data_IF_191729873949
#
_entry.id   IF_191729873949
#
_cell.length_a   1.000
_cell.length_b   1.000
_cell.length_c   1.000
_cell.angle_alpha   90.00
_cell.angle_beta   90.00
_cell.angle_gamma   90.00
#
_symmetry.space_group_name_H-M   'P 1'
#
loop_
_entity.id
_entity.type
_entity.pdbx_description
1 polymer ?
#
# COMPACT_ATOMS: atom_id res chain seq x y z
N UNK A 1 -8.91 21.11 -9.98
CA UNK A 1 -9.37 20.04 -8.60
C UNK A 1 -8.66 20.28 -7.59
N UNK A 2 -9.53 20.31 -6.35
CA UNK A 2 -8.97 21.09 -5.10
C UNK A 2 -7.95 19.81 -4.60
N UNK A 3 -6.73 20.39 -3.94
CA UNK A 3 -5.79 19.20 -3.61
C UNK A 3 -6.27 18.18 -2.55
N UNK A 4 -6.22 16.91 -2.63
CA UNK A 4 -7.48 16.30 -1.94
C UNK A 4 -7.18 15.98 -1.12
N UNK A 5 -5.49 16.23 -0.30
CA UNK A 5 -4.50 15.80 0.83
C UNK A 5 -3.66 16.20 0.65
N UNK A 6 -3.12 17.36 1.77
CA UNK A 6 -2.03 17.95 2.03
C UNK A 6 -1.44 16.74 3.08
N UNK A 7 -0.81 15.91 2.40
CA UNK A 7 -0.24 14.56 3.15
C UNK A 7 0.99 15.06 4.11
N UNK A 8 1.41 15.14 5.15
CA UNK A 8 2.73 15.36 5.48
C UNK A 8 3.94 14.37 5.31
N UNK A 9 4.34 14.28 4.33
CA UNK A 9 5.30 13.40 3.60
C UNK A 9 6.24 13.08 4.66
N UNK A 10 7.13 14.24 5.52
CA UNK A 10 7.77 14.34 6.49
C UNK A 10 7.15 13.29 7.73
N UNK A 11 6.19 13.59 8.31
CA UNK A 11 5.18 13.16 9.35
C UNK A 11 5.25 11.74 9.17
N UNK A 12 4.31 11.17 8.00
CA UNK A 12 4.57 10.18 7.42
C UNK A 12 5.19 8.95 7.71
N UNK A 13 6.80 9.58 6.98
CA UNK A 13 8.17 9.03 7.03
C UNK A 13 8.32 8.68 8.50
N UNK A 14 8.47 9.63 9.28
CA UNK A 14 8.18 9.23 10.80
C UNK A 14 7.69 8.41 11.54
N UNK A 15 6.31 8.31 11.28
CA UNK A 15 5.41 7.64 11.64
C UNK A 15 5.96 5.72 10.95
N UNK A 16 5.88 5.74 9.95
CA UNK A 16 6.75 4.54 9.25
C UNK A 16 7.60 4.01 9.76
N UNK A 17 8.94 4.86 10.03
CA UNK A 17 10.14 4.50 10.47
C UNK A 17 9.98 4.24 12.42
N UNK A 18 9.47 4.13 12.57
CA UNK A 18 8.91 4.00 14.25
C UNK A 18 8.66 2.85 14.16
N UNK A 19 7.45 2.37 13.10
CA UNK A 19 6.51 0.93 12.91
C UNK A 19 7.48 -0.09 12.41
N UNK A 20 8.45 0.31 11.79
CA UNK A 20 9.26 -0.89 10.87
C UNK A 20 9.60 -1.60 11.53
N UNK A 21 10.22 -2.12 13.13
CA UNK A 21 10.20 -3.37 13.78
C UNK A 21 9.11 -3.78 14.46
N UNK A 22 8.02 -3.47 14.10
CA UNK A 22 6.57 -4.17 14.58
C UNK A 22 5.57 -4.38 14.07
N UNK A 23 6.53 -3.61 12.33
CA UNK A 23 5.41 -3.48 11.45
C UNK A 23 4.62 -5.29 10.68
N UNK A 24 5.93 -6.23 10.68
CA UNK A 24 5.22 -7.46 9.93
C UNK A 24 3.95 -8.21 10.97
N UNK A 25 4.50 -8.39 12.20
CA UNK A 25 3.62 -8.54 13.17
C UNK A 25 2.25 -8.09 12.68
N UNK A 26 1.98 -6.82 12.72
CA UNK A 26 0.78 -6.34 12.36
C UNK A 26 0.33 -6.15 11.16
N UNK A 27 1.04 -6.29 10.37
CA UNK A 27 0.49 -5.94 9.15
C UNK A 27 -0.28 -6.41 7.72
N UNK A 28 -1.07 -7.56 8.89
CA UNK A 28 -1.72 -9.11 8.27
C UNK A 28 -2.41 -8.56 7.51
N UNK A 29 -3.30 -7.37 7.20
CA UNK A 29 -4.21 -7.14 6.28
C UNK A 29 -3.59 -7.00 4.63
N UNK A 30 -2.28 -6.11 5.44
CA UNK A 30 -1.09 -5.70 3.74
C UNK A 30 -0.90 -7.12 3.28
N UNK A 31 -0.36 -8.27 4.35
CA UNK A 31 -0.20 -9.31 3.78
C UNK A 31 -0.51 -10.01 2.92
N UNK A 32 -2.38 -10.16 3.36
CA UNK A 32 -3.50 -10.89 2.69
C UNK A 32 -3.27 -9.87 1.11
N UNK A 33 -3.45 -8.73 1.51
CA UNK A 33 -3.30 -7.76 -0.21
C UNK A 33 -2.05 -8.08 -0.80
N UNK A 34 -0.99 -8.46 -0.14
CA UNK A 34 0.02 -8.74 -1.65
C UNK A 34 0.03 -10.18 -1.62
N UNK A 35 -0.28 -10.57 -0.94
CA UNK A 35 -0.64 -12.15 -1.74
C UNK A 35 -1.46 -12.24 -2.83
N UNK A 36 -2.33 -11.90 -2.44
CA UNK A 36 -3.60 -11.54 -3.40
C UNK A 36 -3.40 -10.92 -4.90
N UNK A 37 -2.08 -9.71 -4.52
CA UNK A 37 -1.75 -8.83 -5.67
C UNK A 37 -0.87 -10.10 -6.63
N UNK A 38 0.54 -10.48 -5.99
CA UNK A 38 0.90 -11.62 -6.57
C UNK A 38 -0.04 -12.94 -7.26
N UNK A 39 -0.90 -13.38 -6.62
CA UNK A 39 -1.68 -14.62 -7.28
C UNK A 39 -2.50 -14.10 -8.43
N UNK A 40 -2.78 -12.53 -8.37
CA UNK A 40 -3.33 -11.87 -9.49
C UNK A 40 -2.50 -12.09 -10.94
N UNK A 41 -1.32 -11.22 -10.78
CA UNK A 41 0.25 -11.44 -11.61
C UNK A 41 0.41 -12.74 -12.19
N UNK A 42 0.43 -13.28 -11.20
CA UNK A 42 0.81 -14.57 -12.15
C UNK A 42 -0.19 -15.50 -12.80
N UNK A 43 -1.56 -15.07 -12.99
CA UNK A 43 -2.31 -15.67 -13.88
C UNK A 43 -2.13 -14.76 -15.28
N UNK A 44 -1.78 -13.91 -15.27
CA UNK A 44 -1.02 -13.15 -16.38
C UNK A 44 0.14 -13.15 -17.15
N UNK A 45 0.89 -12.83 -15.99
CA UNK A 45 2.35 -12.97 -16.12
C UNK A 45 3.13 -13.99 -15.41
N UNK A 46 2.64 -14.98 -16.15
CA UNK A 46 3.52 -16.44 -15.41
C UNK A 46 4.89 -16.35 -14.67
N UNK A 47 5.46 -17.10 -14.40
CA UNK A 47 6.81 -16.89 -13.10
C UNK A 47 7.68 -17.24 -14.70
N UNK A 48 8.82 -16.60 -14.39
CA UNK A 48 9.79 -16.17 -15.19
C UNK A 48 10.81 -14.93 -15.13
N UNK A 49 11.55 -14.94 -16.04
CA UNK A 49 12.65 -13.69 -16.18
C UNK A 49 12.05 -12.46 -16.88
N UNK A 50 12.30 -11.34 -16.36
CA UNK A 50 12.20 -10.10 -16.43
C UNK A 50 13.79 -9.30 -16.61
N UNK A 51 13.43 -8.20 -17.24
CA UNK A 51 14.52 -7.02 -17.66
C UNK A 51 14.11 -6.26 -16.56
N UNK A 52 14.40 -5.40 -16.20
CA UNK A 52 13.99 -4.41 -15.37
C UNK A 52 12.44 -4.30 -14.10
N UNK A 53 12.51 -4.54 -13.38
CA UNK A 53 11.07 -4.61 -12.14
C UNK A 53 11.49 -2.96 -11.07
N UNK A 54 10.63 -2.87 -11.04
CA UNK A 54 10.45 -1.35 -10.52
C UNK A 54 9.29 -1.79 -9.62
N UNK A 55 9.94 -1.41 -7.87
CA UNK A 55 8.97 -1.63 -6.56
C UNK A 55 8.54 -0.57 -5.68
N UNK A 56 7.88 0.79 -6.18
CA UNK A 56 7.15 1.51 -4.96
C UNK A 56 6.65 1.09 -3.69
N UNK A 57 6.96 1.85 -2.96
CA UNK A 57 6.75 1.86 -1.36
C UNK A 57 7.03 0.48 -1.04
N UNK A 58 8.37 0.06 -1.19
CA UNK A 58 8.92 -1.98 -0.80
C UNK A 58 8.56 -1.76 0.77
N UNK A 59 8.40 -0.90 1.53
CA UNK A 59 8.68 -0.86 3.28
C UNK A 59 9.27 -2.45 3.07
N UNK A 60 8.50 -3.17 4.33
CA UNK A 60 10.09 -3.88 4.46
C UNK A 60 10.10 -5.57 3.75
N UNK A 61 9.69 -5.00 2.55
CA UNK A 61 9.43 -6.30 1.61
C UNK A 61 8.48 -7.15 1.41
N UNK A 62 7.90 -7.46 2.08
CA UNK A 62 6.29 -8.30 1.77
C UNK A 62 6.43 -8.61 0.67
N UNK A 63 5.93 -7.71 0.04
CA UNK A 63 5.38 -8.20 -1.30
C UNK A 63 6.47 -8.10 -2.60
N UNK A 64 8.15 -7.15 -2.48
CA UNK A 64 8.95 -7.62 -2.38
C UNK A 64 9.61 -9.30 -2.70
N UNK A 65 9.59 -9.96 -1.63
CA UNK A 65 9.91 -11.33 -1.02
C UNK A 65 8.77 -11.98 -2.19
N UNK A 66 7.55 -12.21 -2.31
CA UNK A 66 7.21 -12.58 -3.67
C UNK A 66 7.29 -12.22 -4.69
N UNK A 67 7.45 -10.97 -4.88
CA UNK A 67 8.49 -11.05 -6.39
C UNK A 67 9.45 -12.07 -6.81
N UNK A 68 10.17 -11.73 -5.71
CA UNK A 68 11.37 -12.55 -5.68
C UNK A 68 11.80 -13.93 -5.84
N UNK A 69 10.33 -14.53 -5.32
CA UNK A 69 10.41 -16.24 -5.19
C UNK A 69 10.01 -16.45 -6.74
N UNK A 70 8.82 -15.58 -7.32
CA UNK A 70 8.63 -16.35 -8.47
C UNK A 70 9.33 -15.68 -9.83
N UNK A 71 9.71 -14.76 -9.79
CA UNK A 71 10.65 -13.69 -10.80
C UNK A 71 11.65 -13.64 -10.74
N UNK A 72 12.91 -13.72 -11.81
CA UNK A 72 14.25 -13.53 -11.65
C UNK A 72 14.31 -12.57 -12.79
N UNK A 73 14.89 -11.06 -12.22
CA UNK A 73 14.84 -9.60 -13.08
C UNK A 73 16.24 -9.33 -12.95
N UNK A 74 16.89 -8.99 -14.42
CA UNK A 74 18.17 -8.54 -14.65
C UNK A 74 18.63 -7.68 -13.84
N UNK A 75 17.60 -6.51 -13.44
CA UNK A 75 17.92 -5.54 -12.55
C UNK A 75 16.54 -5.05 -11.87
N UNK A 76 17.10 -4.87 -10.55
CA UNK A 76 15.62 -4.23 -9.47
C UNK A 76 16.29 -3.11 -9.03
N UNK A 77 14.96 -2.73 -8.85
CA UNK A 77 14.54 -1.15 -8.05
C UNK A 77 14.06 -1.38 -7.09
N UNK A 78 14.23 -0.76 -6.33
CA UNK A 78 13.30 -0.54 -4.99
C UNK A 78 13.29 0.94 -4.16
N UNK A 79 11.98 1.52 -4.11
CA UNK A 79 12.12 2.68 -3.79
C UNK A 79 11.05 3.08 -1.87
N UNK A 80 11.61 3.22 -1.76
CA UNK A 80 10.44 3.83 -0.50
C UNK A 80 11.03 4.85 0.07
N UNK A 81 9.72 5.77 0.63
CA UNK A 81 10.11 7.12 1.58
C UNK A 81 11.39 7.38 2.76
N UNK A 82 11.65 5.79 3.28
CA UNK A 82 11.99 5.75 4.77
C UNK A 82 13.47 4.75 3.70
N UNK A 83 14.58 5.46 3.84
CA UNK A 83 16.04 4.72 4.13
C UNK A 83 16.01 3.44 4.57
N UNK A 84 15.57 3.45 5.76
CA UNK A 84 15.32 2.29 6.70
C UNK A 84 15.36 1.12 5.95
N UNK A 85 14.42 1.35 5.37
CA UNK A 85 13.60 -0.09 4.08
C UNK A 85 14.37 -0.70 3.49
N UNK A 86 15.83 -0.39 2.82
CA UNK A 86 17.00 -0.86 2.28
C UNK A 86 17.84 -1.80 3.24
N UNK A 87 16.98 -2.07 4.39
CA UNK A 87 18.13 -3.35 5.02
C UNK A 87 17.51 -4.18 5.30
N UNK A 88 16.04 -4.28 4.53
CA UNK A 88 14.82 -5.12 4.74
C UNK A 88 14.99 -6.13 3.22
N UNK A 89 15.81 -5.16 2.21
CA UNK A 89 15.76 -5.35 0.75
C UNK A 89 17.07 -6.16 1.05
N UNK A 90 18.33 -5.71 1.69
CA UNK A 90 19.48 -6.58 1.79
C UNK A 90 19.23 -7.84 2.15
N UNK A 91 18.26 -8.25 2.52
CA UNK A 91 18.31 -9.15 4.06
C UNK A 91 17.57 -10.62 2.91
N UNK A 92 16.34 -9.62 2.01
CA UNK A 92 15.66 -10.95 1.33
C UNK A 92 16.75 -11.06 -0.18
N UNK A 93 17.42 -10.33 -0.45
CA UNK A 93 18.42 -10.90 -2.00
C UNK A 93 19.67 -11.36 -1.20
N UNK A 94 20.28 -11.36 0.17
CA UNK A 94 20.84 -12.69 0.56
C UNK A 94 20.52 -13.62 0.49
N UNK A 95 18.83 -13.43 1.04
CA UNK A 95 18.39 -15.00 1.33
C UNK A 95 17.44 -15.71 0.32
N UNK A 96 17.22 -14.99 -0.86
CA UNK A 96 17.29 -15.39 -2.07
C UNK A 96 17.94 -15.77 -3.32
N UNK A 97 19.58 -15.27 -2.89
CA UNK A 97 20.68 -14.96 -3.52
C UNK A 97 20.60 -14.59 -4.83
N UNK A 98 19.90 -13.16 -4.85
CA UNK A 98 19.69 -12.54 -5.94
C UNK A 98 20.72 -12.12 -6.33
N UNK A 99 21.10 -11.30 -7.84
CA UNK A 99 22.42 -10.38 -8.21
C UNK A 99 22.16 -8.85 -7.05
N UNK A 100 22.92 -7.80 -7.83
CA UNK A 100 22.31 -6.44 -7.27
C UNK A 100 21.09 -5.96 -7.29
N UNK A 101 20.67 -4.76 -6.59
CA UNK A 101 19.71 -4.20 -7.07
C UNK A 101 19.87 -2.53 -6.30
N UNK A 102 19.18 -2.08 -6.82
CA UNK A 102 18.92 -0.64 -6.62
C UNK A 102 18.14 -0.09 -5.47
N UNK A 103 18.70 0.90 -4.54
CA UNK A 103 17.44 1.20 -3.83
C UNK A 103 17.18 2.79 -3.69
N UNK A 104 16.64 3.38 -4.19
CA UNK A 104 15.92 4.98 -3.99
C UNK A 104 15.74 5.39 -2.82
N UNK A 105 15.87 6.21 -1.61
CA UNK A 105 14.75 6.53 -0.58
C UNK A 105 14.50 8.16 -1.24
N UNK A 106 13.07 8.32 -1.15
CA UNK A 106 12.40 9.73 -1.62
C UNK A 106 11.22 9.39 -1.76
N UNK A 107 10.58 10.11 -1.83
CA UNK A 107 9.23 10.54 -2.08
C UNK A 107 8.95 10.22 -4.02
N UNK A 108 8.49 9.05 -4.11
CA UNK A 108 8.28 8.97 -5.73
C UNK A 108 7.65 9.70 -6.55
N UNK A 109 6.81 10.29 -5.92
CA UNK A 109 5.72 11.50 -7.15
C UNK A 109 7.27 12.02 -7.20
N UNK A 110 8.48 12.63 -6.48
CA UNK A 110 9.20 13.23 -7.14
C UNK A 110 10.66 12.64 -7.50
N UNK A 111 10.76 11.56 -7.68
CA UNK A 111 11.73 10.92 -8.58
C UNK A 111 11.31 10.42 -9.37
N UNK A 112 12.80 10.49 -10.24
CA UNK A 112 12.66 10.33 -11.58
C UNK A 112 12.58 8.70 -11.99
N UNK A 113 11.22 8.36 -12.43
CA UNK A 113 11.48 6.91 -12.46
C UNK A 113 11.29 6.72 -14.50
N UNK A 114 12.65 7.75 -14.74
CA UNK A 114 13.27 7.32 -16.23
C UNK A 114 13.64 6.16 -16.26
N UNK A 115 13.23 5.24 -17.51
CA UNK A 115 13.55 4.14 -17.81
C UNK A 115 12.63 3.25 -18.29
N UNK A 116 12.60 2.36 -18.54
CA UNK A 116 11.97 0.93 -19.38
C UNK A 116 11.80 0.20 -18.29
N UNK A 117 11.08 -0.47 -17.97
CA UNK A 117 10.44 -1.50 -16.57
C UNK A 117 9.61 -1.87 -17.43
N UNK A 118 9.59 -3.82 -17.32
CA UNK A 118 8.44 -4.81 -17.78
C UNK A 118 7.50 -5.37 -16.94
N UNK A 119 7.96 -4.82 -15.55
CA UNK A 119 7.01 -4.46 -14.53
C UNK A 119 7.46 -3.38 -13.47
N UNK A 120 5.94 -2.39 -12.70
CA UNK A 120 6.05 -1.51 -11.78
C UNK A 120 5.17 -2.30 -10.95
N UNK A 121 5.20 -2.25 -9.85
CA UNK A 121 4.44 -2.69 -8.89
C UNK A 121 4.42 -1.48 -7.62
N UNK A 122 3.63 -1.85 -6.52
CA UNK A 122 2.87 -0.52 -5.80
C UNK A 122 1.86 -1.47 -4.65
N UNK A 123 2.53 -1.80 -3.48
CA UNK A 123 1.12 -2.00 -3.09
C UNK A 123 1.14 -1.35 -1.48
N UNK A 124 -0.09 -0.74 -1.27
CA UNK A 124 -0.82 0.09 -0.23
C UNK A 124 -0.14 1.29 -0.23
N UNK A 125 0.24 1.74 -1.45
CA UNK A 125 1.49 3.02 -1.35
C UNK A 125 0.71 4.05 -1.67
N UNK A 126 0.13 4.23 -3.05
CA UNK A 126 -0.52 5.06 -4.15
C UNK A 126 -1.60 6.15 -3.03
N UNK A 127 -2.29 5.57 -2.17
CA UNK A 127 -3.32 6.59 -1.23
C UNK A 127 -2.59 7.59 -0.74
N UNK A 128 -0.88 7.94 -0.40
CA UNK A 128 0.19 8.74 0.40
C UNK A 128 0.25 9.59 -0.58
N UNK A 129 -0.23 9.43 -1.91
CA UNK A 129 0.28 10.25 -3.06
C UNK A 129 -0.80 11.59 -3.00
N UNK A 130 -0.46 12.65 -3.63
CA UNK A 130 -0.92 13.98 -3.43
C UNK A 130 -1.36 14.44 -5.30
N UNK A 131 -0.88 13.77 -6.04
CA UNK A 131 -1.22 14.09 -7.57
C UNK A 131 -1.06 12.43 -8.01
N UNK A 132 -2.24 11.81 -7.97
CA UNK A 132 -2.29 10.67 -8.90
C UNK A 132 -2.41 10.71 -10.23
N UNK A 133 -2.92 11.43 -10.51
CA UNK A 133 -2.93 11.66 -12.04
C UNK A 133 -1.47 11.88 -12.67
N UNK A 134 -0.66 12.72 -12.22
CA UNK A 134 1.00 12.55 -12.20
C UNK A 134 1.69 11.15 -12.09
N UNK A 135 1.26 10.63 -11.34
CA UNK A 135 2.06 9.41 -10.97
C UNK A 135 1.80 8.20 -12.19
N UNK A 136 0.55 8.17 -12.58
CA UNK A 136 -0.23 7.26 -13.41
C UNK A 136 0.83 7.60 -14.69
N UNK A 137 0.84 8.71 -14.88
CA UNK A 137 1.35 9.18 -16.42
C UNK A 137 2.70 8.77 -16.19
N UNK A 138 3.45 9.35 -15.24
CA UNK A 138 4.92 9.11 -14.99
C UNK A 138 5.13 7.70 -15.25
N UNK A 139 4.30 6.88 -14.25
CA UNK A 139 4.17 5.05 -14.44
C UNK A 139 4.42 4.68 -16.28
N UNK A 140 2.88 5.23 -16.57
CA UNK A 140 2.61 5.32 -18.05
C UNK A 140 3.94 5.26 -18.51
N UNK A 141 5.10 6.29 -18.68
CA UNK A 141 5.90 7.10 -19.66
C UNK A 141 7.12 5.81 -19.30
N UNK A 142 7.00 5.07 -18.29
CA UNK A 142 8.61 4.57 -17.53
C UNK A 142 7.95 2.57 -18.02
N UNK A 143 6.60 3.01 -18.48
CA UNK A 143 6.67 1.29 -19.34
C UNK A 143 6.42 0.87 -21.02
N UNK A 144 7.22 0.37 -21.29
CA UNK A 144 7.24 -0.18 -22.70
C UNK A 144 5.85 -0.90 -23.40
N UNK A 145 5.41 -0.65 -24.12
CA UNK A 145 3.98 -1.24 -24.88
C UNK A 145 3.72 -2.67 -24.10
N UNK A 146 3.28 -3.41 -24.04
CA UNK A 146 3.08 -4.63 -23.20
C UNK A 146 3.85 -5.20 -22.14
N UNK A 147 4.10 -3.52 -21.09
CA UNK A 147 4.78 -4.09 -20.10
C UNK A 147 3.39 -4.04 -18.70
N UNK A 148 3.86 -4.26 -17.53
CA UNK A 148 2.71 -4.26 -16.64
C UNK A 148 3.02 -3.59 -15.27
N UNK A 149 1.78 -3.31 -14.76
CA UNK A 149 1.42 -2.40 -13.39
C UNK A 149 0.54 -3.04 -12.97
N UNK A 150 1.12 -3.45 -11.56
CA UNK A 150 0.79 -3.93 -10.46
C UNK A 150 0.49 -2.93 -9.07
N UNK A 151 -0.68 -2.69 -8.97
CA UNK A 151 -1.16 -1.36 -8.13
C UNK A 151 -2.36 -2.53 -6.35
N UNK A 152 -1.90 -1.84 -5.46
CA UNK A 152 -3.00 -1.73 -4.77
C UNK A 152 -3.56 -0.63 -4.11
N UNK A 153 -4.56 0.24 -3.76
CA UNK A 153 -4.97 1.14 -3.33
C UNK A 153 -6.43 0.42 -1.71
N UNK A 154 -6.64 1.48 -1.69
CA UNK A 154 -8.21 1.29 -0.93
C UNK A 154 -9.03 2.18 -1.40
N UNK A 155 -10.50 1.46 -1.22
CA UNK A 155 -12.04 2.00 -1.37
C UNK A 155 -12.25 3.37 -0.88
N UNK A 156 -13.10 4.21 -0.77
CA UNK A 156 -13.71 5.55 -0.46
C UNK A 156 -14.36 4.97 1.29
N UNK A 157 -14.67 3.96 1.18
CA UNK A 157 -15.11 3.54 2.93
C UNK A 157 -14.15 2.34 3.02
N UNK A 158 -12.59 2.50 2.88
CA UNK A 158 -11.92 1.82 3.74
C UNK A 158 -12.01 2.31 5.22
N UNK A 159 -12.00 1.74 6.19
CA UNK A 159 -11.77 1.67 7.92
C UNK A 159 -13.40 2.50 8.13
N UNK A 160 -14.35 1.77 7.40
CA UNK A 160 -15.46 2.31 8.12
C UNK A 160 -16.21 2.66 9.34
N UNK A 161 -15.57 1.77 10.26
CA UNK A 161 -15.62 1.86 12.01
C UNK A 161 -14.40 3.57 12.41
N UNK A 162 -13.93 3.73 12.08
CA UNK A 162 -12.71 4.41 12.19
C UNK A 162 -13.15 6.14 11.59
N UNK A 163 -14.06 5.68 10.56
CA UNK A 163 -14.60 6.60 10.17
C UNK A 163 -16.07 7.34 10.27
N UNK A 164 -16.76 6.26 10.86
CA UNK A 164 -17.89 6.39 11.52
C UNK A 164 -17.57 7.42 13.07
N UNK A 165 -16.85 6.78 13.49
CA UNK A 165 -16.46 7.82 15.11
C UNK A 165 -15.99 8.40 15.41
N UNK A 166 -14.66 8.73 14.61
CA UNK A 166 -13.85 10.19 14.01
C UNK A 166 -14.24 11.07 13.12
N UNK A 167 -14.87 10.69 12.24
CA UNK A 167 -15.14 11.67 11.02
C UNK A 167 -14.31 11.96 10.53
N UNK A 168 -13.27 11.37 10.47
CA UNK A 168 -12.08 11.78 9.73
C UNK A 168 -11.37 9.87 9.11
N UNK A 169 -10.72 10.65 7.81
CA UNK A 169 -9.72 9.26 6.98
C UNK A 169 -9.17 10.26 5.82
N UNK A 170 -8.69 9.39 5.26
CA UNK A 170 -8.02 9.36 3.98
C UNK A 170 -9.15 9.86 2.92
N UNK A 171 -8.75 10.51 1.85
CA UNK A 171 -9.68 10.66 0.60
C UNK A 171 -8.96 9.47 -0.27
N UNK A 172 -9.61 8.37 -0.91
CA UNK A 172 -9.48 7.69 -1.53
C UNK A 172 -10.34 8.17 -3.44
N UNK A 173 -9.42 7.34 -4.16
CA UNK A 173 -9.98 7.37 -5.34
C UNK A 173 -11.24 6.35 -5.62
N UNK A 174 -12.32 6.86 -5.93
CA UNK A 174 -13.23 5.55 -6.55
C UNK A 174 -12.55 5.18 -7.60
N UNK A 175 -13.53 3.68 -8.10
CA UNK A 175 -12.88 2.92 -8.98
C UNK A 175 -13.45 3.64 -10.55
N UNK A 176 -14.55 4.25 -10.53
CA UNK A 176 -14.71 5.53 -11.60
C UNK A 176 -13.23 6.31 -12.26
N UNK A 177 -12.64 7.13 -10.82
CA UNK A 177 -11.76 7.82 -10.94
C UNK A 177 -10.21 7.08 -11.45
N UNK A 178 -10.06 5.56 -11.23
CA UNK A 178 -9.01 5.04 -11.37
C UNK A 178 -9.04 4.77 -12.67
N UNK A 179 -10.18 4.07 -13.46
CA UNK A 179 -10.52 3.57 -14.71
C UNK A 179 -10.32 4.81 -15.55
N UNK A 180 -10.45 6.27 -15.37
CA UNK A 180 -10.39 6.81 -16.14
C UNK A 180 -9.13 7.58 -15.69
N UNK A 181 -7.76 7.49 -15.12
CA UNK A 181 -6.72 7.60 -15.30
C UNK A 181 -6.30 6.54 -15.70
N UNK A 182 -6.30 5.29 -16.06
CA UNK A 182 -5.67 4.03 -16.66
C UNK A 182 -5.92 4.35 -18.04
N UNK A 183 -7.63 4.27 -18.64
CA UNK A 183 -7.87 4.39 -19.54
C UNK A 183 -6.76 5.14 -20.91
N UNK A 184 -6.22 6.24 -21.10
CA UNK A 184 -5.49 7.01 -21.86
C UNK A 184 -4.23 5.77 -22.25
N UNK A 185 -3.94 5.19 -21.16
CA UNK A 185 -2.15 4.59 -21.07
C UNK A 185 -2.44 2.99 -21.00
N UNK A 186 -3.46 2.21 -20.12
CA UNK A 186 -3.25 1.03 -19.72
C UNK A 186 -4.71 0.06 -20.53
N UNK A 187 -4.46 -0.86 -21.03
CA UNK A 187 -5.56 -2.49 -21.09
C UNK A 187 -5.63 -2.92 -19.86
N UNK A 188 -6.91 -2.27 -18.96
CA UNK A 188 -6.70 -2.93 -17.67
C UNK A 188 -7.47 -4.36 -17.13
N UNK A 189 -6.59 -5.65 -16.97
CA UNK A 189 -6.58 -6.17 -16.82
C UNK A 189 -8.17 -7.01 -15.66
N UNK A 190 -7.54 -6.38 -14.39
CA UNK A 190 -7.86 -6.43 -13.47
C UNK A 190 -8.60 -5.31 -12.37
N UNK A 191 -9.53 -5.06 -11.98
CA UNK A 191 -10.04 -4.45 -11.34
C UNK A 191 -11.05 -4.86 -10.48
N UNK A 192 -10.39 -5.30 -9.06
CA UNK A 192 -11.30 -5.83 -7.73
C UNK A 192 -11.18 -5.06 -6.88
N UNK A 193 -12.30 -5.49 -5.82
CA UNK A 193 -12.45 -4.61 -4.83
C UNK A 193 -12.63 -5.92 -3.58
N UNK A 194 -11.99 -5.80 -2.54
CA UNK A 194 -12.14 -7.11 -1.36
C UNK A 194 -12.70 -5.89 0.23
N UNK A 195 -13.01 -7.38 1.39
CA UNK A 195 -12.81 -6.87 2.32
C UNK A 195 -12.30 -7.56 3.24
N UNK A 196 -11.21 -7.14 3.72
CA UNK A 196 -10.63 -7.51 4.51
C UNK A 196 -10.92 -7.29 6.51
N UNK A 197 -11.52 -8.39 7.19
CA UNK A 197 -11.83 -7.65 8.55
C UNK A 197 -10.78 -8.52 9.68
N UNK A 198 -10.44 -7.74 10.29
CA UNK A 198 -9.42 -8.39 11.37
C UNK A 198 -10.43 -7.93 12.80
N UNK A 199 -10.47 -8.94 13.23
CA UNK A 199 -10.91 -8.78 15.24
C UNK A 199 -9.86 -8.89 15.76
N UNK A 200 -10.20 -7.65 16.83
CA UNK A 200 -9.37 -7.25 17.82
C UNK A 200 -10.59 -7.50 18.99
N UNK A 201 -9.49 -7.66 20.38
CA UNK A 201 -10.02 -7.51 22.07
C UNK A 201 -10.64 -6.42 22.68
N UNK A 202 -10.67 -5.55 21.79
CA UNK A 202 -11.27 -4.25 21.78
C UNK A 202 -10.44 -2.96 21.19
N UNK A 203 -11.41 -1.81 20.85
CA UNK A 203 -10.57 -0.68 20.29
C UNK A 203 -9.67 0.25 20.35
N UNK A 204 -8.80 -0.46 21.79
CA UNK A 204 -7.39 0.19 22.47
C UNK A 204 -7.04 -0.82 21.12
N UNK A 205 -6.62 -1.87 21.32
CA UNK A 205 -6.33 -2.92 20.51
C UNK A 205 -6.03 -2.57 18.81
N UNK A 206 -7.50 -1.63 18.71
CA UNK A 206 -7.41 -1.55 16.91
C UNK A 206 -6.88 -0.47 16.87
N UNK A 207 -6.97 1.01 17.48
CA UNK A 207 -6.53 2.22 17.94
C UNK A 207 -4.40 1.80 17.57
N UNK A 208 -4.20 0.68 19.14
CA UNK A 208 -2.36 0.35 19.00
C UNK A 208 -2.03 -0.28 17.25
N UNK A 209 -3.03 -1.23 17.06
CA UNK A 209 -2.71 -1.95 15.51
C UNK A 209 -2.62 -0.55 14.52
N UNK A 210 -3.77 0.26 14.48
CA UNK A 210 -3.29 1.47 13.27
C UNK A 210 -2.09 2.43 13.87
N UNK A 211 -1.64 2.62 15.01
CA UNK A 211 -0.60 3.11 15.01
C UNK A 211 0.97 2.07 14.88
N UNK A 212 0.99 1.04 14.68
CA UNK A 212 1.85 0.01 14.40
C UNK A 212 1.88 -0.13 12.69
N UNK A 213 0.75 0.25 12.38
CA UNK A 213 1.01 0.25 10.87
C UNK A 213 1.30 1.70 9.78
N UNK A 214 1.34 2.48 11.02
CA UNK A 214 1.35 3.80 10.57
C UNK A 214 0.00 4.60 10.07
N UNK A 215 -0.41 3.44 9.93
CA UNK A 215 -2.19 4.95 9.26
C UNK A 215 -2.66 5.71 10.18
N UNK A 216 -2.10 5.85 11.68
CA UNK A 216 -2.07 6.97 11.95
C UNK A 216 -2.11 8.58 11.76
N UNK A 217 -1.13 8.46 10.34
CA UNK A 217 -0.13 9.42 10.14
C UNK A 217 -1.54 10.97 10.19
N UNK A 218 -2.80 10.91 9.38
CA UNK A 218 -3.47 11.63 9.43
C UNK A 218 -4.35 12.20 10.20
N UNK A 219 -4.65 11.55 11.76
CA UNK A 219 -5.06 11.66 12.84
C UNK A 219 -4.58 12.88 13.68
N UNK A 220 -4.66 14.56 13.36
CA UNK A 220 -4.01 15.77 14.53
C UNK A 220 -5.24 15.54 15.14
N UNK A 221 -3.96 15.85 16.47
CA UNK A 221 -4.90 15.97 18.50
C UNK A 221 -4.50 15.12 18.91
N UNK A 222 -4.46 15.26 20.40
CA UNK A 222 -4.12 14.56 21.31
C UNK A 222 -5.49 14.09 21.91
N UNK A 223 -6.25 13.25 21.74
CA UNK A 223 -7.85 12.80 22.88
C UNK A 223 -7.54 12.69 23.88
N UNK A 224 -7.97 13.52 24.54
CA UNK A 224 -8.52 13.61 26.10
C UNK A 224 -8.88 11.94 26.65
N UNK A 225 -8.32 11.56 27.72
CA UNK A 225 -8.87 10.13 28.78
C UNK A 225 -10.08 9.93 28.49
N UNK A 226 -11.38 11.34 28.66
CA UNK A 226 -12.64 10.97 27.91
C UNK A 226 -12.87 10.69 27.39
N UNK A 227 -12.64 11.44 25.83
CA UNK A 227 -12.81 11.01 24.49
C UNK A 227 -12.40 9.78 24.68
N UNK A 228 -11.54 9.36 24.73
CA UNK A 228 -10.93 7.87 24.03
C UNK A 228 -11.90 6.92 24.77
N UNK A 229 -12.12 7.26 26.07
CA UNK A 229 -13.31 5.96 26.83
C UNK A 229 -14.32 6.09 26.09
N UNK A 230 -14.73 7.23 25.74
CA UNK A 230 -16.70 7.77 25.04
C UNK A 230 -16.31 6.45 23.27
N UNK A 231 -15.18 7.25 23.05
CA UNK A 231 -14.75 6.45 21.85
C UNK A 231 -14.89 4.69 21.54
N UNK A 232 -14.25 4.44 22.80
CA UNK A 232 -14.13 2.88 22.68
C UNK A 232 -15.35 2.14 23.60
N UNK A 233 -16.63 3.12 23.52
CA UNK A 233 -17.16 2.63 24.33
C UNK A 233 -18.62 2.55 23.09
N UNK A 234 -18.20 3.08 22.32
CA UNK A 234 -19.41 3.55 20.80
C UNK A 234 -18.47 2.63 20.13
N UNK A 235 -17.38 2.30 19.74
CA UNK A 235 -17.16 1.11 18.97
C UNK A 235 -17.11 -0.15 19.41
N UNK A 236 -17.35 -0.45 20.96
CA UNK A 236 -17.95 -2.09 21.08
C UNK A 236 -19.29 -1.74 20.80
N UNK A 237 -20.05 -0.90 21.43
CA UNK A 237 -21.67 -0.97 20.66
C UNK A 237 -22.16 -1.04 19.76
N UNK A 238 -20.76 -0.60 18.73
CA UNK A 238 -20.83 -0.76 16.95
C UNK A 238 -20.93 -1.56 16.44
N UNK A 239 -19.62 -2.51 17.26
CA UNK A 239 -18.88 -2.99 16.24
C UNK A 239 -18.45 -4.82 16.68
N UNK A 240 -18.97 -4.87 17.46
CA UNK A 240 -18.59 -6.03 18.68
C UNK A 240 -19.25 -6.80 17.56
N UNK A 241 -18.81 -8.16 17.97
CA UNK A 241 -19.62 -9.75 17.58
C UNK A 241 -19.34 -10.27 18.86
N UNK A 242 -20.57 -11.08 18.60
CA UNK A 242 -21.71 -12.00 20.08
C UNK A 242 -20.30 -12.06 21.02
N UNK A 243 -18.68 -12.50 20.49
CA UNK A 243 -17.45 -12.81 21.28
C UNK A 243 -17.01 -11.50 21.94
N UNK A 244 -17.48 -10.38 22.01
CA UNK A 244 -17.24 -9.67 23.02
C UNK A 244 -16.35 -8.69 21.65
N UNK A 245 -15.58 -9.62 20.75
CA UNK A 245 -14.67 -9.12 19.66
C UNK A 245 -14.73 -7.76 18.99
N UNK A 246 -13.90 -6.64 18.73
CA UNK A 246 -14.80 -5.93 17.36
C UNK A 246 -13.84 -5.70 16.17
N UNK A 247 -14.33 -5.52 15.15
CA UNK A 247 -13.90 -5.49 14.15
C UNK A 247 -12.80 -4.39 13.54
N UNK A 248 -12.29 -4.35 12.68
CA UNK A 248 -11.57 -3.14 11.56
C UNK A 248 -11.44 -3.91 10.09
N UNK A 249 -12.44 -3.19 9.65
CA UNK A 249 -12.19 -3.99 7.74
C UNK A 249 -11.67 -2.94 7.02
N UNK A 250 -10.55 -3.74 6.07
CA UNK A 250 -9.92 -3.00 5.28
C UNK A 250 -10.39 -3.38 4.18
N UNK A 251 -10.72 -2.23 3.11
CA UNK A 251 -11.77 -2.44 1.69
C UNK A 251 -10.31 -2.18 0.52
N UNK A 252 -9.62 -2.66 0.41
CA UNK A 252 -8.24 -3.00 -0.91
C UNK A 252 -8.96 -2.67 -1.90
N UNK A 253 -8.50 -2.03 -2.93
CA UNK A 253 -8.29 -2.49 -4.59
C UNK A 253 -7.25 -2.52 -5.05
N UNK A 254 -7.75 -3.58 -6.13
CA UNK A 254 -6.62 -4.45 -6.58
C UNK A 254 -6.89 -3.99 -8.38
N UNK A 255 -5.60 -3.58 -8.57
CA UNK A 255 -5.47 -2.98 -10.24
C UNK A 255 -4.13 -4.01 -10.87
N UNK A 256 -4.26 -4.80 -11.74
CA UNK A 256 -3.50 -5.25 -12.81
C UNK A 256 -4.07 -4.54 -14.39
N UNK A 257 -3.06 -4.07 -14.92
CA UNK A 257 -3.15 -3.47 -15.99
C UNK A 257 -1.47 -3.33 -17.22
N UNK A 258 -1.96 -3.27 -18.11
CA UNK A 258 -1.03 -3.76 -19.49
C UNK A 258 -0.72 -2.36 -19.83
N UNK A 259 0.48 -1.85 -20.68
CA UNK A 259 0.51 -0.77 -21.54
C UNK A 259 0.62 -0.92 -22.39
N UNK A 260 -0.68 -0.45 -23.04
CA UNK A 260 -1.05 -0.07 -24.58
C UNK A 260 0.34 0.24 -25.49
#
# INVERSE_FOLDING_TARGET
MPNVNEIDKHRLATHFNQALSTYDLQALAQQAINQHLINLLLKYLPEGKLGKVLEIGCGTGDLSQHLLRHYAAQHWLFNDLNQGCAAFIDDLFKQYQRGPYEFMAGDAEQLDLSGTYDLIASASTVQWFSNLPRFISNVAGSLPSGAWFLCSSFAPDNLPEIKTLSGKGLRYADQDQWLDLLAPYFDVHVFEQDEIVLWFDDAFAVLKHLKQTGVTATTQGVWSRARLAEFAQEYQRLFANEKGQVSLSYRPFYILAQRK
#
